data_IF_617237652876
#
_entry.id   IF_617237652876
#
_cell.length_a   1.000
_cell.length_b   1.000
_cell.length_c   1.000
_cell.angle_alpha   90.00
_cell.angle_beta   90.00
_cell.angle_gamma   90.00
#
_symmetry.space_group_name_H-M   'P 1'
#
loop_
_entity.id
_entity.type
_entity.pdbx_description
1 polymer ?
#
# COMPACT_ATOMS: atom_id res chain seq x y z
N UNK A 1 24.66 -1.70 37.64
CA UNK A 1 24.33 -2.58 36.82
C UNK A 1 23.29 -2.20 35.66
N UNK A 2 23.64 -1.10 34.85
CA UNK A 2 22.67 -0.36 33.69
C UNK A 2 22.90 -1.13 32.70
N UNK A 3 22.19 -2.08 32.26
CA UNK A 3 21.77 -2.92 31.29
C UNK A 3 20.67 -2.76 30.57
N UNK A 4 21.06 -1.82 29.32
CA UNK A 4 20.03 -1.78 28.25
C UNK A 4 18.56 -1.87 28.32
N UNK A 5 17.79 -0.91 28.35
CA UNK A 5 16.39 -0.65 27.98
C UNK A 5 16.75 -0.48 26.26
N UNK A 6 16.04 -1.80 25.72
CA UNK A 6 16.07 -2.13 24.31
C UNK A 6 14.69 -1.38 23.72
N UNK A 7 15.31 0.25 23.50
CA UNK A 7 14.57 0.87 22.58
C UNK A 7 13.88 -0.37 21.15
N UNK A 8 13.04 -0.66 21.12
CA UNK A 8 12.25 -1.15 20.29
C UNK A 8 11.69 -0.29 19.19
N UNK A 9 13.41 -0.12 17.98
CA UNK A 9 12.32 0.93 17.12
C UNK A 9 11.68 0.22 16.07
N UNK A 10 10.71 1.01 16.60
CA UNK A 10 9.01 0.35 16.11
C UNK A 10 9.27 1.57 15.04
N UNK A 11 9.92 1.34 14.17
CA UNK A 11 9.95 2.54 12.72
C UNK A 11 8.68 1.97 12.73
N UNK A 12 7.69 3.23 12.66
CA UNK A 12 5.75 2.72 12.97
C UNK A 12 6.03 2.80 11.10
N UNK A 13 5.99 1.43 10.64
CA UNK A 13 5.95 1.44 8.83
C UNK A 13 4.58 1.45 9.09
N UNK A 14 4.96 2.80 8.47
CA UNK A 14 3.20 3.17 7.76
C UNK A 14 2.91 2.04 6.69
N UNK A 15 1.62 1.54 7.09
CA UNK A 15 0.75 1.04 5.22
C UNK A 15 0.39 1.53 4.35
N UNK A 16 1.55 1.52 3.23
CA UNK A 16 1.68 2.03 2.15
C UNK A 16 0.34 1.88 1.76
N UNK A 17 -0.09 0.73 1.40
CA UNK A 17 -1.50 0.12 0.61
C UNK A 17 -2.53 1.29 1.52
N UNK A 18 -2.38 1.24 3.06
CA UNK A 18 -3.40 1.65 3.86
C UNK A 18 -3.84 3.88 2.87
N UNK A 19 -2.63 4.08 2.93
CA UNK A 19 -1.85 5.40 2.61
C UNK A 19 -2.59 5.97 1.20
N UNK A 20 -1.88 4.67 0.43
CA UNK A 20 -2.46 5.29 -1.22
C UNK A 20 -3.60 5.02 -1.16
N UNK A 21 -4.34 3.81 -0.62
CA UNK A 21 -6.21 4.15 -0.44
C UNK A 21 -6.92 4.92 -0.05
N UNK A 22 -6.28 5.27 0.96
CA UNK A 22 -6.68 6.88 1.68
C UNK A 22 -6.33 8.03 0.51
N UNK A 23 -5.65 8.53 -0.13
CA UNK A 23 -5.31 9.10 -1.29
C UNK A 23 -6.61 8.67 -2.48
N UNK A 24 -6.66 7.42 -2.53
CA UNK A 24 -7.59 6.97 -4.00
C UNK A 24 -9.28 7.43 -3.36
N UNK A 25 -9.69 7.61 -2.39
CA UNK A 25 -10.86 7.95 -1.69
C UNK A 25 -10.91 9.47 -1.87
N UNK A 26 -9.92 10.43 -1.50
CA UNK A 26 -10.02 11.86 -1.43
C UNK A 26 -10.18 12.03 -2.03
N UNK A 27 -9.69 11.34 -3.52
CA UNK A 27 -10.04 11.68 -4.98
C UNK A 27 -11.11 11.64 -5.51
N UNK A 28 -12.11 10.94 -4.51
CA UNK A 28 -12.88 10.38 -5.03
C UNK A 28 -12.88 8.80 -6.10
N UNK A 29 -11.76 8.56 -5.88
CA UNK A 29 -11.48 6.93 -6.56
C UNK A 29 -11.54 5.96 -6.14
N UNK A 30 -12.17 4.91 -6.53
CA UNK A 30 -12.39 3.36 -5.90
C UNK A 30 -10.81 2.47 -5.10
N UNK A 31 -10.57 1.74 -4.27
CA UNK A 31 -9.67 1.67 -3.40
C UNK A 31 -9.39 0.32 -4.57
N UNK A 32 -8.30 0.77 -5.62
CA UNK A 32 -7.19 -0.59 -6.74
C UNK A 32 -6.22 -0.71 -6.53
N UNK A 33 -5.51 0.00 -5.46
CA UNK A 33 -4.31 -0.34 -5.17
C UNK A 33 -3.83 -1.66 -4.28
N UNK A 34 -3.27 -2.61 -5.06
CA UNK A 34 -3.12 -3.86 -4.20
C UNK A 34 -3.99 -4.76 -4.25
N UNK A 35 -5.25 -4.50 -4.65
CA UNK A 35 -6.08 -5.49 -4.80
C UNK A 35 -5.90 -6.19 -5.70
N UNK A 36 -6.03 -7.33 -5.97
CA UNK A 36 -6.18 -8.35 -6.50
C UNK A 36 -7.05 -8.62 -7.47
N UNK A 37 -7.48 -7.51 -7.62
CA UNK A 37 -8.23 -6.95 -9.26
C UNK A 37 -7.38 -7.46 -10.48
N UNK A 38 -7.80 -7.82 -11.25
CA UNK A 38 -7.32 -7.97 -12.63
C UNK A 38 -7.43 -6.29 -13.87
N UNK A 39 -8.70 -5.61 -12.96
CA UNK A 39 -9.05 -4.69 -14.06
C UNK A 39 -8.86 -3.50 -12.84
N UNK A 40 -8.14 -1.97 -13.31
CA UNK A 40 -8.03 -1.09 -12.90
C UNK A 40 -8.89 -0.49 -14.46
N UNK A 41 -10.18 -0.19 -14.13
CA UNK A 41 -10.90 0.59 -14.76
C UNK A 41 -10.84 2.40 -14.84
N UNK A 42 -10.20 2.54 -13.95
CA UNK A 42 -9.98 4.12 -13.46
C UNK A 42 -9.18 4.11 -14.55
N UNK A 43 -9.24 5.33 -15.76
CA UNK A 43 -8.41 5.62 -16.89
C UNK A 43 -7.41 6.71 -16.23
N UNK A 44 -7.52 7.73 -14.74
CA UNK A 44 -6.57 8.57 -14.39
C UNK A 44 -6.12 7.87 -13.26
N UNK A 45 -6.22 6.71 -13.15
CA UNK A 45 -5.57 6.48 -11.88
C UNK A 45 -4.05 6.43 -11.58
N UNK A 46 -3.50 7.37 -10.82
CA UNK A 46 -2.05 7.49 -10.95
C UNK A 46 -1.77 6.36 -10.43
N UNK A 47 -1.78 5.22 -10.05
CA UNK A 47 -1.28 4.02 -9.84
C UNK A 47 -1.73 2.66 -10.36
N UNK A 48 -2.06 3.30 -11.35
CA UNK A 48 -2.71 2.24 -12.56
C UNK A 48 -1.59 1.35 -12.73
N UNK A 49 -0.49 1.36 -13.02
CA UNK A 49 0.52 0.09 -13.43
C UNK A 49 1.16 -0.98 -12.26
N UNK A 50 0.78 -0.15 -10.63
CA UNK A 50 0.69 -0.91 -9.44
C UNK A 50 -0.14 -1.44 -9.01
N UNK A 51 -1.33 -1.56 -9.68
CA UNK A 51 -2.61 -2.47 -9.97
C UNK A 51 -3.09 -3.32 -10.67
N UNK A 52 -2.14 -2.99 -11.91
CA UNK A 52 -1.82 -4.21 -12.67
C UNK A 52 -1.07 -5.32 -12.46
N UNK A 53 -0.12 -5.32 -11.71
CA UNK A 53 1.00 -5.84 -11.25
C UNK A 53 1.10 -7.03 -10.68
N UNK A 54 0.79 -8.37 -10.67
CA UNK A 54 0.97 -9.34 -10.46
C UNK A 54 1.49 -9.66 -9.26
N UNK A 55 1.13 -9.06 -7.96
CA UNK A 55 1.77 -9.73 -6.83
C UNK A 55 1.96 -11.34 -6.68
N UNK A 56 1.92 -12.06 -7.47
CA UNK A 56 2.22 -13.46 -7.63
C UNK A 56 3.15 -13.93 -8.16
N UNK A 57 4.39 -13.07 -8.00
CA UNK A 57 5.81 -14.05 -8.51
C UNK A 57 6.53 -13.89 -7.39
N UNK A 58 6.28 -14.80 -6.14
CA UNK A 58 7.43 -15.83 -6.04
C UNK A 58 6.76 -17.10 -4.73
N UNK A 59 7.03 -18.20 -6.20
CA UNK A 59 7.06 -19.33 -5.66
C UNK A 59 8.15 -19.91 -5.96
#
# INVERSE_FOLDING_TARGET
MIGDIEHSDKRHFLDMTALIRSIQRAEGNVDCYRRDQVDCDQVKCAWRQYCLEDHQASK
#
